data_IF_807321205351
#
_entry.id   IF_807321205351
#
_cell.length_a   1.000
_cell.length_b   1.000
_cell.length_c   1.000
_cell.angle_alpha   90.00
_cell.angle_beta   90.00
_cell.angle_gamma   90.00
#
_symmetry.space_group_name_H-M   'P 1'
#
loop_
_entity.id
_entity.type
_entity.pdbx_description
1 polymer ?
#
# COMPACT_ATOMS: atom_id res chain seq x y z
N UNK A 1 13.66 21.87 -4.87
CA UNK A 1 15.20 21.74 -4.88
C UNK A 1 14.56 20.32 -4.15
N UNK A 2 14.98 19.22 -5.54
CA UNK A 2 15.32 17.66 -5.59
C UNK A 2 16.25 17.00 -6.11
N UNK A 3 16.55 15.93 -5.83
CA UNK A 3 17.20 15.07 -6.88
C UNK A 3 16.89 15.24 -8.11
N UNK A 4 17.69 15.68 -9.36
CA UNK A 4 17.15 15.15 -11.03
C UNK A 4 16.58 13.75 -11.53
N UNK A 5 17.03 12.37 -10.36
CA UNK A 5 16.67 11.49 -10.83
C UNK A 5 15.23 11.21 -10.10
N UNK A 6 15.16 11.75 -9.15
CA UNK A 6 13.70 11.78 -8.18
C UNK A 6 12.94 12.79 -9.24
N UNK A 7 13.16 13.83 -9.59
CA UNK A 7 12.39 14.98 -10.06
C UNK A 7 11.83 14.10 -11.73
N UNK A 8 12.69 13.40 -12.33
CA UNK A 8 12.51 13.00 -13.65
C UNK A 8 11.22 11.66 -13.18
N UNK A 9 11.08 11.00 -12.08
CA UNK A 9 10.29 10.04 -11.99
C UNK A 9 9.47 10.28 -11.27
N UNK A 10 9.32 11.17 -10.67
CA UNK A 10 7.93 11.55 -10.12
C UNK A 10 6.93 12.33 -11.07
N UNK A 11 8.14 13.30 -12.30
CA UNK A 11 7.10 14.11 -13.73
C UNK A 11 6.86 12.57 -14.14
N UNK A 12 7.33 11.86 -14.89
CA UNK A 12 6.70 10.29 -15.56
C UNK A 12 5.79 9.71 -14.82
N UNK A 13 5.33 9.63 -13.61
CA UNK A 13 4.00 9.36 -12.81
C UNK A 13 3.01 11.12 -12.96
N UNK A 14 3.40 11.81 -13.16
CA UNK A 14 2.70 12.71 -13.04
C UNK A 14 1.84 13.25 -14.46
N UNK A 15 2.85 12.91 -15.33
CA UNK A 15 2.50 12.90 -16.82
C UNK A 15 1.53 11.52 -17.03
N UNK A 16 2.17 10.58 -16.72
CA UNK A 16 0.99 9.29 -17.33
C UNK A 16 -0.53 9.28 -16.88
N UNK A 17 -0.03 9.42 -15.03
CA UNK A 17 -1.19 9.74 -14.27
C UNK A 17 -2.65 10.45 -15.14
N UNK A 18 -2.19 11.96 -15.89
CA UNK A 18 -3.08 12.60 -16.00
C UNK A 18 -3.53 11.84 -17.53
N UNK A 19 -3.36 10.92 -18.54
CA UNK A 19 -3.94 10.32 -19.14
C UNK A 19 -4.58 9.45 -18.41
N UNK A 20 -4.04 8.92 -17.35
CA UNK A 20 -5.43 7.61 -16.98
C UNK A 20 -7.13 7.79 -16.15
N UNK A 21 -6.93 9.84 -15.69
CA UNK A 21 -8.07 9.50 -15.54
C UNK A 21 -9.12 10.99 -16.21
N UNK A 22 -10.03 10.21 -16.88
CA UNK A 22 -11.30 10.61 -17.66
C UNK A 22 -11.63 12.44 -16.70
N UNK A 23 -11.92 13.44 -17.72
CA UNK A 23 -13.17 13.92 -16.72
C UNK A 23 -14.58 14.00 -16.03
N UNK A 24 -15.13 12.65 -16.50
CA UNK A 24 -16.23 11.67 -16.27
C UNK A 24 -16.47 11.19 -15.18
N UNK A 25 -15.54 11.01 -14.43
CA UNK A 25 -15.33 10.35 -13.24
C UNK A 25 -14.41 9.00 -13.65
N UNK A 26 -14.22 8.45 -14.56
CA UNK A 26 -13.90 7.07 -15.12
C UNK A 26 -12.42 7.10 -14.90
N UNK A 27 -11.63 5.67 -15.05
CA UNK A 27 -10.33 6.03 -14.62
C UNK A 27 -10.14 4.45 -16.25
N UNK A 28 -9.04 5.01 -16.75
CA UNK A 28 -8.33 4.10 -17.90
C UNK A 28 -7.40 2.81 -17.45
N UNK A 29 -8.36 1.77 -16.70
CA UNK A 29 -7.50 0.59 -15.88
C UNK A 29 -6.89 0.11 -16.51
N UNK A 30 -7.20 -0.25 -17.74
CA UNK A 30 -6.11 -1.41 -19.07
C UNK A 30 -4.84 -0.83 -19.06
N UNK A 31 -5.03 0.59 -19.28
CA UNK A 31 -3.97 1.60 -19.79
C UNK A 31 -2.76 1.90 -18.20
N UNK A 32 -3.63 1.69 -17.20
CA UNK A 32 -2.81 2.10 -15.93
C UNK A 32 -2.18 0.78 -15.38
N UNK A 33 -2.51 -0.42 -15.76
CA UNK A 33 -2.04 -1.63 -15.69
C UNK A 33 -0.57 -1.89 -16.51
N UNK A 34 -0.54 -1.69 -17.73
CA UNK A 34 0.16 -1.37 -18.78
C UNK A 34 1.38 -0.44 -19.07
N UNK A 35 1.06 0.19 -17.74
CA UNK A 35 2.06 1.83 -17.99
C UNK A 35 2.48 1.79 -16.62
N UNK A 36 1.94 0.68 -15.58
CA UNK A 36 2.91 0.29 -14.07
C UNK A 36 3.84 -0.62 -14.12
N UNK A 37 4.94 -0.23 -14.57
CA UNK A 37 5.89 -1.25 -14.52
C UNK A 37 6.28 -1.81 -12.92
N UNK A 38 5.55 -3.48 -13.20
CA UNK A 38 5.97 -4.43 -12.47
C UNK A 38 7.02 -5.32 -12.60
N UNK A 39 7.44 -5.99 -11.19
CA UNK A 39 8.26 -7.35 -11.17
C UNK A 39 7.33 -8.55 -10.84
N UNK A 40 7.90 -9.92 -10.40
CA UNK A 40 7.11 -11.07 -10.08
C UNK A 40 8.03 -11.26 -9.06
N UNK A 41 7.24 -12.19 -7.73
CA UNK A 41 7.63 -12.68 -6.80
C UNK A 41 9.36 -13.40 -7.17
N UNK A 42 10.32 -13.40 -6.33
CA UNK A 42 11.19 -14.27 -6.54
C UNK A 42 11.45 -14.92 -5.20
N UNK A 43 11.44 -16.62 -5.05
CA UNK A 43 11.50 -16.85 -3.79
C UNK A 43 13.33 -17.10 -3.67
N UNK A 44 14.21 -17.19 -4.56
CA UNK A 44 15.89 -16.94 -5.14
C UNK A 44 15.94 -15.23 -3.87
N UNK A 45 16.92 -16.02 -2.82
CA UNK A 45 17.07 -14.47 -2.07
C UNK A 45 17.94 -13.10 -2.66
N UNK A 46 17.85 -12.05 -2.84
CA UNK A 46 18.64 -10.76 -3.24
C UNK A 46 18.60 -9.78 -1.72
N UNK A 47 19.52 -9.87 -1.57
CA UNK A 47 20.26 -8.55 -0.83
C UNK A 47 20.04 -9.23 0.37
N UNK A 48 19.75 -10.42 1.00
CA UNK A 48 19.21 -11.08 1.88
C UNK A 48 17.75 -11.40 2.19
N UNK A 49 17.14 -10.82 1.10
CA UNK A 49 15.63 -10.80 1.00
C UNK A 49 14.94 -11.73 -0.10
N UNK A 50 14.21 -13.01 0.33
CA UNK A 50 13.28 -13.93 -0.77
C UNK A 50 12.20 -12.64 -0.91
N UNK A 51 11.20 -12.86 -1.93
CA UNK A 51 9.21 -12.85 -1.81
C UNK A 51 8.54 -14.43 -2.43
N UNK A 52 7.39 -14.19 -2.14
CA UNK A 52 6.49 -14.87 -2.51
C UNK A 52 5.10 -14.35 -2.59
N UNK A 53 3.98 -14.95 -3.76
CA UNK A 53 2.71 -14.11 -3.83
C UNK A 53 1.51 -15.29 -3.30
N UNK A 54 0.74 -14.58 -2.28
CA UNK A 54 -0.63 -15.63 -1.31
C UNK A 54 -1.81 -15.42 -1.93
N UNK A 55 -2.90 -15.89 -2.67
CA UNK A 55 -4.02 -15.86 -2.63
C UNK A 55 -4.78 -15.67 -1.36
N UNK A 56 -4.89 -14.52 -0.43
CA UNK A 56 -5.73 -14.87 1.04
C UNK A 56 -7.01 -15.27 1.11
N UNK A 57 -7.92 -14.03 -0.51
CA UNK A 57 -9.08 -14.63 -0.53
C UNK A 57 -9.88 -14.73 -1.97
N UNK A 58 -10.16 -15.96 -2.38
CA UNK A 58 -10.74 -15.91 -3.83
C UNK A 58 -11.72 -15.36 -4.09
N UNK A 59 -13.14 -14.97 -3.22
CA UNK A 59 -14.06 -14.02 -3.20
C UNK A 59 -13.97 -12.72 -4.01
N UNK A 60 -12.48 -12.08 -3.46
CA UNK A 60 -12.60 -10.57 -3.63
C UNK A 60 -11.52 -10.53 -4.55
N UNK A 61 -10.38 -12.03 -4.50
CA UNK A 61 -9.18 -11.91 -5.47
C UNK A 61 -7.77 -11.48 -4.98
N UNK A 62 -8.05 -11.12 -3.29
CA UNK A 62 -7.17 -9.78 -2.44
C UNK A 62 -6.01 -11.37 -2.33
N UNK A 63 -4.39 -10.69 -3.10
CA UNK A 63 -3.43 -11.13 -3.00
C UNK A 63 -2.65 -10.14 -2.05
N UNK A 64 -1.83 -10.84 -1.33
CA UNK A 64 -0.55 -10.29 -0.81
C UNK A 64 0.78 -10.58 -1.08
N UNK A 65 2.02 -9.96 -1.63
CA UNK A 65 3.05 -10.03 -1.70
C UNK A 65 3.76 -10.31 -0.13
N UNK A 66 4.47 -11.45 0.52
CA UNK A 66 5.33 -11.87 1.60
C UNK A 66 6.53 -11.33 1.06
N UNK A 67 7.38 -10.96 1.97
CA UNK A 67 8.92 -10.45 2.01
C UNK A 67 9.69 -11.17 3.20
N UNK A 68 10.76 -11.81 2.93
CA UNK A 68 10.86 -11.96 3.99
C UNK A 68 12.46 -12.20 4.08
N UNK A 69 13.05 -11.55 5.76
CA UNK A 69 14.83 -12.06 5.62
C UNK A 69 15.19 -13.42 5.38
N UNK A 70 15.64 -13.61 4.55
CA UNK A 70 16.64 -15.08 3.74
C UNK A 70 17.93 -14.79 3.84
N UNK A 71 18.84 -15.32 4.57
CA UNK A 71 20.32 -14.93 4.00
C UNK A 71 20.69 -16.23 2.39
N UNK A 72 19.89 -16.95 2.87
CA UNK A 72 20.36 -18.44 1.93
C UNK A 72 19.15 -18.91 1.53
N UNK A 73 19.43 -19.30 0.58
CA UNK A 73 17.83 -19.88 -0.40
C UNK A 73 17.63 -21.06 0.62
N UNK A 74 15.76 -21.03 0.28
CA UNK A 74 15.31 -21.77 1.43
C UNK A 74 13.82 -22.70 0.52
N UNK A 75 13.14 -23.98 0.90
CA UNK A 75 13.05 -24.69 0.33
C UNK A 75 11.28 -24.43 0.52
N UNK A 76 10.39 -24.76 -0.47
CA UNK A 76 9.14 -24.30 -0.26
C UNK A 76 8.30 -24.39 0.81
N UNK A 77 8.41 -25.36 1.29
CA UNK A 77 7.99 -25.64 3.51
C UNK A 77 8.51 -24.37 3.99
N UNK A 78 10.17 -24.35 3.70
CA UNK A 78 10.47 -23.18 4.69
C UNK A 78 10.18 -21.81 4.42
N UNK A 79 9.41 -21.41 3.39
CA UNK A 79 8.95 -20.20 3.15
C UNK A 79 7.88 -19.34 4.59
N UNK A 80 6.89 -20.76 5.09
CA UNK A 80 5.99 -20.27 6.10
C UNK A 80 6.48 -20.65 7.37
N UNK A 81 7.50 -20.35 7.82
CA UNK A 81 8.30 -20.42 8.78
C UNK A 81 8.65 -18.47 9.25
N UNK A 82 9.16 -18.39 10.53
CA UNK A 82 9.11 -17.39 11.49
C UNK A 82 11.08 -17.02 10.89
N UNK A 83 11.07 -15.84 11.03
CA UNK A 83 12.37 -15.25 10.20
C UNK A 83 13.63 -15.54 11.45
N UNK A 84 13.04 -15.68 12.65
CA UNK A 84 14.00 -15.71 13.86
C UNK A 84 13.37 -16.62 15.08
N UNK A 85 13.89 -17.62 15.90
CA UNK A 85 13.00 -17.84 17.38
C UNK A 85 12.62 -17.05 17.79
N UNK A 86 13.27 -15.26 17.92
CA UNK A 86 13.21 -14.49 18.87
C UNK A 86 12.22 -13.62 18.17
N UNK A 87 11.37 -13.07 19.18
CA UNK A 87 9.96 -11.85 18.29
C UNK A 87 10.61 -10.97 17.57
N UNK A 88 9.93 -11.06 16.31
CA UNK A 88 10.20 -10.10 14.86
C UNK A 88 9.38 -9.11 14.24
N UNK A 89 10.03 -8.18 13.74
CA UNK A 89 8.82 -6.99 12.95
C UNK A 89 8.08 -7.62 12.10
N UNK A 90 6.65 -7.40 12.46
CA UNK A 90 5.83 -8.61 11.13
C UNK A 90 5.02 -6.90 10.87
N UNK A 91 5.69 -6.50 9.49
CA UNK A 91 5.12 -5.36 8.72
C UNK A 91 3.78 -5.64 7.67
N UNK A 92 2.75 -5.20 8.13
CA UNK A 92 1.85 -5.12 6.98
C UNK A 92 1.57 -3.47 6.08
N UNK A 93 2.06 -3.63 4.85
CA UNK A 93 2.20 -2.98 4.00
C UNK A 93 1.24 -2.79 3.27
N UNK A 94 0.61 -1.11 3.23
CA UNK A 94 -0.30 -1.00 2.41
C UNK A 94 0.58 0.36 1.04
N UNK A 95 0.30 -0.04 -0.08
CA UNK A 95 1.15 0.84 -0.95
C UNK A 95 0.11 1.92 -1.08
N UNK A 96 0.82 3.38 -1.47
CA UNK A 96 -0.13 4.50 -2.31
C UNK A 96 -0.24 4.59 -3.35
N UNK A 97 -0.35 5.41 -4.44
CA UNK A 97 -1.10 5.65 -5.48
C UNK A 97 -2.63 6.33 -5.13
N UNK A 98 -3.16 6.66 -4.60
CA UNK A 98 -4.32 7.74 -4.02
C UNK A 98 -5.91 6.65 -4.36
N UNK A 99 -4.99 5.84 -3.93
CA UNK A 99 -6.68 4.65 -4.11
C UNK A 99 -6.38 3.53 -5.40
N UNK A 100 -6.25 4.56 -6.42
CA UNK A 100 -6.78 3.85 -7.54
C UNK A 100 -5.09 3.37 -8.81
N UNK A 101 -3.78 4.16 -8.25
CA UNK A 101 -2.67 3.19 -8.86
C UNK A 101 -2.35 2.29 -8.11
N UNK A 102 -1.21 1.85 -8.89
CA UNK A 102 0.06 0.77 -8.44
C UNK A 102 -1.02 -0.86 -7.95
N UNK A 103 0.23 -1.56 -7.62
CA UNK A 103 -0.11 -2.55 -6.97
C UNK A 103 0.76 -3.34 -5.99
N UNK A 104 0.81 -4.45 -4.95
CA UNK A 104 2.25 -4.93 -4.55
C UNK A 104 3.18 -5.28 -5.09
N UNK A 105 3.05 -5.57 -6.56
CA UNK A 105 4.12 -5.65 -7.69
C UNK A 105 4.52 -4.90 -8.35
N UNK A 106 4.08 -3.49 -7.77
CA UNK A 106 4.74 -2.44 -8.57
C UNK A 106 5.84 -1.87 -8.37
N UNK A 107 7.26 -2.19 -9.32
CA UNK A 107 8.78 -2.01 -8.73
C UNK A 107 9.24 -1.05 -7.95
N UNK A 108 8.16 0.16 -7.67
CA UNK A 108 8.46 1.10 -7.04
C UNK A 108 8.53 0.77 -5.22
N UNK A 109 7.39 -0.31 -5.40
CA UNK A 109 6.91 -0.59 -4.27
C UNK A 109 7.51 -1.94 -3.47
N UNK A 110 7.97 -3.14 -4.48
CA UNK A 110 8.79 -4.11 -4.28
C UNK A 110 9.88 -3.56 -3.71
N UNK A 111 10.77 -2.63 -4.97
CA UNK A 111 12.06 -1.97 -4.35
C UNK A 111 12.39 -1.30 -2.61
N UNK A 112 10.47 -0.92 -2.25
CA UNK A 112 10.48 -0.50 -0.73
C UNK A 112 10.49 -1.42 0.12
N UNK A 113 9.42 -2.55 -0.42
CA UNK A 113 8.98 -3.43 0.60
C UNK A 113 10.66 -4.69 0.67
N UNK A 114 11.50 -4.77 -0.32
CA UNK A 114 12.39 -5.39 -0.11
C UNK A 114 13.74 -4.12 0.84
N UNK A 115 13.53 -3.23 1.17
CA UNK A 115 14.43 -2.36 1.19
C UNK A 115 14.41 -1.72 2.98
N UNK A 116 12.73 -2.33 3.44
CA UNK A 116 12.23 -2.30 4.54
C UNK A 116 12.68 -3.94 5.42
N UNK A 117 12.54 -4.87 4.54
CA UNK A 117 13.02 -6.13 5.36
C UNK A 117 14.95 -5.51 5.26
N UNK A 118 15.61 -5.51 4.56
CA UNK A 118 16.66 -5.07 4.43
C UNK A 118 17.22 -4.17 5.36
N UNK A 119 16.62 -3.10 6.28
CA UNK A 119 16.97 -2.53 7.11
C UNK A 119 16.75 -2.99 8.31
N UNK A 120 15.62 -3.38 8.73
CA UNK A 120 14.83 -3.78 9.58
C UNK A 120 16.00 -5.34 10.41
N UNK A 121 16.73 -5.95 9.12
CA UNK A 121 16.68 -7.97 9.75
C UNK A 121 15.91 -8.68 9.41
N UNK A 122 15.76 -9.28 10.65
CA UNK A 122 14.93 -10.53 10.81
C UNK A 122 13.46 -10.00 10.53
N UNK A 123 12.86 -10.29 9.78
CA UNK A 123 11.63 -9.59 10.10
C UNK A 123 10.29 -9.87 8.43
N UNK A 124 9.39 -9.68 8.49
CA UNK A 124 8.70 -10.01 7.54
C UNK A 124 8.33 -8.84 7.00
N UNK A 125 7.77 -8.26 6.15
CA UNK A 125 6.48 -7.53 5.02
C UNK A 125 5.77 -8.26 4.48
N UNK A 126 4.27 -7.86 4.47
CA UNK A 126 2.98 -8.44 4.12
C UNK A 126 2.50 -7.47 3.45
N UNK A 127 2.96 -6.83 1.79
CA UNK A 127 2.50 -6.25 0.59
C UNK A 127 1.31 -6.33 0.50
N UNK A 128 0.28 -5.41 0.97
CA UNK A 128 -1.28 -5.82 0.39
C UNK A 128 -1.55 -5.04 -0.81
N UNK A 129 -2.35 -5.90 -2.14
CA UNK A 129 -2.82 -6.10 -2.79
C UNK A 129 -4.49 -5.20 -2.99
N UNK A 130 -4.60 -4.38 -2.48
CA UNK A 130 -6.05 -3.89 -2.05
C UNK A 130 -6.74 -3.19 -3.54
N UNK A 131 -8.17 -3.62 -2.93
CA UNK A 131 -8.87 -3.46 -4.38
C UNK A 131 -8.98 -1.81 -4.47
N UNK A 132 -8.82 -1.37 -5.73
CA UNK A 132 -8.52 0.13 -6.15
C UNK A 132 -9.93 0.49 -6.82
N UNK A 133 -10.08 2.18 -6.74
CA UNK A 133 -10.83 2.93 -7.08
C UNK A 133 -10.33 3.20 -8.42
N UNK A 134 -11.46 4.41 -9.46
CA UNK A 134 -13.01 4.08 -9.29
C UNK A 134 -13.72 2.78 -9.03
N UNK A 135 -13.33 1.49 -9.35
CA UNK A 135 -14.01 0.44 -9.72
C UNK A 135 -14.47 -0.46 -8.42
N UNK A 136 -12.89 -0.46 -7.36
CA UNK A 136 -13.95 -0.70 -6.31
C UNK A 136 -13.56 0.83 -5.23
N UNK A 137 -14.85 0.98 -4.94
CA UNK A 137 -15.35 2.08 -3.76
C UNK A 137 -14.82 1.89 -2.13
N UNK A 138 -15.01 2.99 -1.45
CA UNK A 138 -15.22 2.98 0.01
C UNK A 138 -16.02 1.96 0.85
N UNK A 139 -15.99 0.68 1.48
CA UNK A 139 -15.10 0.49 2.12
C UNK A 139 -13.85 -0.44 1.62
N UNK A 140 -13.80 -1.09 0.35
CA UNK A 140 -13.45 -1.91 0.33
C UNK A 140 -11.92 -2.40 0.28
N UNK A 141 -10.84 -0.89 0.37
CA UNK A 141 -9.76 -1.17 0.60
C UNK A 141 -9.19 -1.37 1.94
N UNK A 142 -10.20 -0.68 2.37
CA UNK A 142 -9.91 -1.15 4.49
C UNK A 142 -10.87 -2.37 4.89
N UNK A 143 -11.20 -3.06 4.36
CA UNK A 143 -11.50 -4.57 4.59
C UNK A 143 -11.24 -5.19 3.87
N UNK A 144 -9.66 -4.96 2.85
CA UNK A 144 -9.20 -5.61 2.37
C UNK A 144 -7.93 -5.76 3.46
N UNK A 145 -7.65 -4.61 3.95
CA UNK A 145 -6.59 -4.32 5.29
C UNK A 145 -6.78 -5.00 6.44
N UNK A 146 -8.25 -4.86 6.45
CA UNK A 146 -8.60 -5.42 7.70
C UNK A 146 -8.53 -7.76 8.05
N UNK A 147 -8.80 -7.47 6.52
CA UNK A 147 -8.74 -9.31 5.95
C UNK A 147 -7.39 -10.06 6.35
N UNK A 148 -6.43 -9.15 5.76
CA UNK A 148 -5.05 -9.31 5.83
C UNK A 148 -4.47 -9.24 7.60
N UNK A 149 -5.25 -8.31 8.12
CA UNK A 149 -4.42 -8.19 9.57
C UNK A 149 -5.06 -9.40 10.75
N UNK A 150 -6.27 -9.64 10.44
CA UNK A 150 -7.08 -10.83 10.64
C UNK A 150 -6.45 -12.15 10.16
N UNK A 151 -5.99 -12.28 9.10
CA UNK A 151 -5.11 -13.40 8.70
C UNK A 151 -4.08 -13.42 9.08
N UNK A 152 -3.42 -12.91 9.20
CA UNK A 152 -1.87 -12.35 9.47
C UNK A 152 -1.87 -12.89 11.54
N UNK A 153 -2.84 -12.36 12.21
CA UNK A 153 -3.03 -12.24 13.34
C UNK A 153 -3.75 -13.95 14.29
N UNK A 154 -3.42 -14.88 13.11
CA UNK A 154 -3.98 -16.17 12.91
C UNK A 154 -3.04 -16.91 12.39
N UNK A 155 -2.22 -16.94 11.92
CA UNK A 155 -0.93 -17.44 11.55
C UNK A 155 -0.10 -18.14 12.26
N UNK A 156 -0.19 -19.18 12.47
CA UNK A 156 1.06 -19.86 13.61
C UNK A 156 2.23 -19.60 13.42
N UNK A 157 2.70 -19.41 11.99
CA UNK A 157 4.41 -18.94 11.91
C UNK A 157 4.68 -17.29 11.87
N UNK A 158 3.28 -16.69 12.91
CA UNK A 158 3.46 -15.43 12.45
C UNK A 158 3.01 -14.86 13.83
N UNK A 159 2.78 -15.88 14.59
CA UNK A 159 2.27 -15.58 15.80
C UNK A 159 3.35 -14.84 17.30
N UNK A 160 4.49 -15.14 16.65
CA UNK A 160 6.04 -14.11 17.55
C UNK A 160 6.07 -12.65 17.09
N UNK A 161 4.98 -12.12 15.71
CA UNK A 161 5.47 -11.31 15.05
C UNK A 161 4.55 -9.95 16.03
N UNK A 162 5.52 -9.37 16.18
CA UNK A 162 5.25 -7.89 16.74
C UNK A 162 4.44 -7.01 15.23
N UNK A 163 3.21 -6.85 15.51
CA UNK A 163 2.52 -6.44 14.23
C UNK A 163 2.65 -4.55 14.18
N UNK A 164 2.92 -4.39 12.88
CA UNK A 164 3.22 -2.81 12.40
C UNK A 164 2.54 -2.61 11.61
N UNK A 165 1.54 -1.50 11.86
CA UNK A 165 0.94 -0.67 9.99
C UNK A 165 1.56 -0.05 9.36
N UNK A 166 2.26 0.11 8.43
CA UNK A 166 2.79 0.40 7.56
C UNK A 166 2.64 1.18 6.34
N UNK A 167 2.35 2.56 5.89
CA UNK A 167 2.14 3.11 4.31
C UNK A 167 2.26 4.37 4.00
N UNK A 168 2.35 3.95 2.49
CA UNK A 168 2.35 5.36 2.01
C UNK A 168 1.32 5.77 1.24
N UNK A 169 1.29 7.87 1.20
CA UNK A 169 0.01 8.44 0.69
C UNK A 169 -0.79 7.98 0.70
N UNK A 170 -1.98 7.05 -0.16
CA UNK A 170 -3.35 5.85 0.29
C UNK A 170 -3.21 5.22 1.03
N UNK A 171 -2.07 4.55 1.07
CA UNK A 171 -2.00 2.85 2.09
C UNK A 171 -1.18 3.80 2.95
N UNK A 172 -0.85 4.81 3.67
CA UNK A 172 -1.21 5.61 4.99
C UNK A 172 -2.45 5.70 6.02
N UNK A 173 -3.22 5.91 4.87
CA UNK A 173 -4.84 6.30 5.55
C UNK A 173 -5.53 4.95 5.90
N UNK A 174 -4.79 3.61 4.82
CA UNK A 174 -5.39 2.57 4.78
C UNK A 174 -5.21 2.20 6.35
N UNK A 175 -3.80 2.11 6.27
CA UNK A 175 -3.19 1.67 7.90
C UNK A 175 -3.78 2.36 9.19
N UNK A 176 -4.22 3.80 9.07
CA UNK A 176 -4.23 4.61 10.13
C UNK A 176 -6.45 4.22 10.57
N UNK A 177 -6.85 3.15 9.45
CA UNK A 177 -8.26 3.26 9.41
C UNK A 177 -8.86 1.66 9.82
N UNK A 178 -7.15 0.76 9.35
CA UNK A 178 -7.23 -0.72 10.20
C UNK A 178 -6.71 -0.79 11.11
N UNK A 179 -6.34 0.63 11.99
CA UNK A 179 -5.42 0.21 12.99
C UNK A 179 -6.74 0.51 14.35
N UNK A 180 -7.66 1.12 13.67
CA UNK A 180 -8.98 2.06 14.94
C UNK A 180 -9.84 0.35 14.60
N UNK A 181 -10.37 -0.08 13.46
CA UNK A 181 -10.50 -1.35 13.39
C UNK A 181 -10.66 -2.37 14.37
N UNK A 182 -8.65 -2.73 14.58
CA UNK A 182 -8.30 -3.44 15.10
C UNK A 182 -8.25 -3.19 16.83
N UNK A 183 -7.97 -1.81 17.13
CA UNK A 183 -8.13 -1.38 18.79
C UNK A 183 -10.18 -2.06 18.75
N UNK A 184 -11.23 -1.77 18.24
CA UNK A 184 -12.58 -2.45 18.52
C UNK A 184 -12.49 -3.74 18.65
N UNK A 185 -11.87 -4.26 17.99
CA UNK A 185 -11.42 -5.82 17.86
C UNK A 185 -10.42 -6.81 18.92
N UNK A 186 -10.03 -5.39 19.54
CA UNK A 186 -8.82 -6.12 20.33
C UNK A 186 -7.84 -6.71 19.73
N UNK A 187 -7.36 -6.52 18.51
CA UNK A 187 -6.09 -6.96 17.75
C UNK A 187 -4.92 -5.78 18.36
N UNK A 188 -3.81 -6.48 18.77
CA UNK A 188 -2.18 -5.66 19.64
C UNK A 188 -1.68 -5.32 18.39
N UNK A 189 -1.96 -3.71 17.45
CA UNK A 189 -0.85 -3.47 16.87
C UNK A 189 -0.06 -2.53 18.04
N UNK A 190 1.44 -2.64 17.27
CA UNK A 190 2.91 -2.79 18.20
C UNK A 190 3.34 -0.93 17.27
N UNK A 191 2.62 -0.26 16.74
CA UNK A 191 2.85 1.25 16.17
C UNK A 191 1.97 0.96 14.19
N UNK A 192 2.16 2.17 14.22
CA UNK A 192 2.15 2.77 12.88
C UNK A 192 2.35 3.90 12.22
N UNK A 193 3.31 3.35 10.93
CA UNK A 193 4.59 3.98 10.22
C UNK A 193 3.73 4.60 9.03
N UNK A 194 3.64 6.00 8.91
CA UNK A 194 2.97 6.49 8.20
C UNK A 194 3.54 7.96 7.01
N UNK A 195 3.73 7.32 5.71
CA UNK A 195 4.73 7.91 4.63
C UNK A 195 3.98 9.10 3.87
N UNK A 196 3.91 10.02 4.39
CA UNK A 196 3.05 11.35 3.81
C UNK A 196 1.88 10.71 3.49
N UNK A 197 0.85 10.57 4.81
CA UNK A 197 -0.68 9.81 4.78
C UNK A 197 -1.27 10.88 3.91
N UNK A 198 -2.19 10.14 3.03
CA UNK A 198 -3.40 10.96 2.40
C UNK A 198 -4.59 11.58 3.47
N UNK A 199 -4.68 12.95 4.04
CA UNK A 199 -5.26 12.77 4.48
C UNK A 199 -6.54 14.30 3.67
N UNK A 200 -7.27 14.52 3.79
CA UNK A 200 -8.40 15.56 3.25
C UNK A 200 -9.13 16.43 4.45
N UNK A 201 -9.40 17.51 3.84
CA UNK A 201 -10.32 18.47 4.40
C UNK A 201 -11.28 19.57 3.46
N UNK A 202 -12.24 20.02 3.75
CA UNK A 202 -13.26 20.70 2.65
C UNK A 202 -12.94 22.03 2.66
N UNK A 203 -12.32 22.39 3.71
CA UNK A 203 -11.41 23.83 4.08
C UNK A 203 -10.33 23.57 3.36
N UNK A 204 -9.62 24.20 2.66
CA UNK A 204 -7.98 24.72 1.86
C UNK A 204 -7.51 24.66 3.42
N UNK A 205 -6.43 24.44 4.07
CA UNK A 205 -4.97 24.86 4.44
C UNK A 205 -4.26 26.28 4.01
N UNK A 206 -4.10 26.97 4.94
CA UNK A 206 -3.34 28.35 4.43
C UNK A 206 -2.63 27.76 3.47
N UNK A 207 -1.29 27.09 3.90
CA UNK A 207 -0.31 26.77 2.90
C UNK A 207 -0.94 25.75 2.01
N UNK A 208 -2.05 24.94 2.07
CA UNK A 208 -2.41 24.65 0.20
C UNK A 208 -3.56 25.84 -0.48
N UNK A 209 -3.70 26.80 0.22
CA UNK A 209 -4.20 28.14 -0.67
C UNK A 209 -2.45 28.87 -1.62
N UNK A 210 -1.69 29.11 -0.45
CA UNK A 210 -0.37 30.26 -0.98
C UNK A 210 0.56 28.72 -2.14
N UNK A 211 0.86 27.95 -1.25
CA UNK A 211 1.62 27.20 -2.60
C UNK A 211 0.73 26.24 -3.76
N UNK A 212 0.62 26.60 -4.89
CA UNK A 212 -0.45 25.74 -5.84
C UNK A 212 -0.08 24.54 -6.20
N UNK A 213 0.16 23.68 -5.27
CA UNK A 213 -0.20 21.98 -5.71
C UNK A 213 -1.38 21.63 -5.93
N UNK A 214 -1.29 21.48 -7.25
CA UNK A 214 -1.68 21.04 -8.26
C UNK A 214 -1.85 19.17 -7.43
N UNK A 215 -2.20 18.56 -6.82
CA UNK A 215 -2.34 17.23 -6.44
C UNK A 215 -3.48 17.08 -7.18
N UNK A 216 -2.86 15.27 -7.40
CA UNK A 216 -3.06 14.89 -8.90
C UNK A 216 -4.65 14.44 -9.19
N UNK A 217 -5.58 15.24 -8.54
CA UNK A 217 -6.87 15.53 -8.68
C UNK A 217 -7.63 16.60 -9.06
N UNK A 218 -7.81 16.87 -10.48
CA UNK A 218 -8.24 17.78 -10.93
C UNK A 218 -9.35 17.46 -11.60
N UNK A 219 -10.50 17.56 -12.10
CA UNK A 219 -11.67 17.66 -12.72
C UNK A 219 -11.98 18.52 -13.08
N UNK A 220 -12.30 19.36 -14.44
CA UNK A 220 -12.64 20.58 -15.12
C UNK A 220 -14.54 20.67 -15.18
N UNK A 221 -14.66 21.50 -14.16
CA UNK A 221 -15.58 22.55 -14.52
C UNK A 221 -17.16 21.73 -14.54
N UNK A 222 -17.80 22.05 -13.16
CA UNK A 222 -19.03 22.37 -13.19
C UNK A 222 -19.47 23.24 -11.43
N UNK A 223 -19.22 24.15 -11.88
CA UNK A 223 -19.72 25.03 -10.53
C UNK A 223 -18.84 24.76 -9.09
N UNK A 224 -18.30 23.32 -9.28
CA UNK A 224 -17.15 23.32 -7.79
C UNK A 224 -15.67 23.28 -7.99
N UNK A 225 -15.34 23.99 -6.64
CA UNK A 225 -13.92 24.27 -6.03
C UNK A 225 -13.13 22.34 -5.69
N UNK A 226 -13.22 21.69 -6.43
CA UNK A 226 -12.54 20.87 -6.17
C UNK A 226 -12.15 20.28 -4.66
N UNK A 227 -13.20 19.95 -3.59
CA UNK A 227 -13.20 19.05 -2.80
C UNK A 227 -12.58 17.80 -2.86
N UNK A 228 -11.20 17.97 -1.82
CA UNK A 228 -10.58 16.40 -1.91
C UNK A 228 -11.28 15.98 -0.84
N UNK A 229 -12.67 14.94 -0.96
CA UNK A 229 -13.51 14.45 -0.12
C UNK A 229 -14.22 13.61 -0.52
N UNK A 230 -15.09 13.19 0.59
CA UNK A 230 -16.09 11.85 0.43
C UNK A 230 -16.99 11.47 -1.24
N UNK A 231 -16.65 10.13 -1.02
CA UNK A 231 -17.78 9.15 -1.37
C UNK A 231 -18.88 9.93 -0.17
N UNK A 232 -19.78 10.06 -0.25
CA UNK A 232 -21.07 9.82 0.05
C UNK A 232 -21.30 9.13 1.34
N UNK A 233 -20.81 9.31 2.63
CA UNK A 233 -21.07 8.20 3.78
C UNK A 233 -22.69 9.09 4.39
N UNK A 234 -23.66 8.16 3.94
CA UNK A 234 -24.34 8.39 4.63
C UNK A 234 -24.50 6.73 5.56
N UNK A 235 -25.54 6.74 6.41
CA UNK A 235 -26.63 5.88 6.96
C UNK A 235 -27.36 5.07 5.97
#
# INVERSE_FOLDING_TARGET
>A
LVPLNTHVLISQFKVAYRMLRRSDGTFNRHLAEFLDRKVPANATPINNVLSFDLLLDRSTNLLVRIYRHAPHPVSYQSLFLPPSPSPFPLIIFFHGGSFAHSSSNSAIYDSLCRRLVSLVGPSIVISVNYRRTPEYRYPSAYDDGWAVLNWASNESWLSNGSIFLCGDSSGGNIAHNVALRAVDSKLVIHGNILLNPMFGGNRRTEIGKEVRWKILCNYPRQGLVLEGLFARWSR
#
